data_IF_503857072079
#
_entry.id   IF_503857072079
#
_cell.length_a   1.000
_cell.length_b   1.000
_cell.length_c   1.000
_cell.angle_alpha   90.00
_cell.angle_beta   90.00
_cell.angle_gamma   90.00
#
_symmetry.space_group_name_H-M   'P 1'
#
loop_
_entity.id
_entity.type
_entity.pdbx_description
1 polymer ?
#
# COMPACT_ATOMS: atom_id res chain seq x y z
N UNK A 1 -16.44 47.57 36.07
CA UNK A 1 -14.90 48.20 35.93
C UNK A 1 -14.77 48.02 34.29
N UNK A 2 -14.32 49.12 33.68
CA UNK A 2 -13.67 49.22 32.54
C UNK A 2 -12.45 48.64 31.83
N UNK A 3 -12.98 47.87 30.98
CA UNK A 3 -11.74 47.17 30.27
C UNK A 3 -10.61 48.45 29.83
N UNK A 4 -9.48 48.43 30.06
CA UNK A 4 -8.63 49.31 29.69
C UNK A 4 -8.63 48.69 27.91
N UNK A 5 -8.33 50.24 27.31
CA UNK A 5 -8.34 50.06 26.06
C UNK A 5 -6.73 50.07 25.47
N UNK A 6 -6.69 48.60 24.93
CA UNK A 6 -5.10 48.77 24.71
C UNK A 6 -5.06 49.30 23.74
N UNK A 7 -3.28 50.03 23.45
CA UNK A 7 -2.90 50.67 22.56
C UNK A 7 -2.65 50.10 21.15
N UNK A 8 -1.97 50.82 20.23
CA UNK A 8 -1.71 50.50 19.18
C UNK A 8 -0.52 49.28 19.21
N UNK A 9 0.33 50.00 19.68
CA UNK A 9 1.62 48.80 19.72
C UNK A 9 1.67 48.17 20.43
N UNK A 10 0.54 47.82 21.39
CA UNK A 10 -0.05 46.44 22.22
C UNK A 10 -0.75 45.39 21.33
N UNK A 11 -1.14 46.50 20.36
CA UNK A 11 -2.30 45.28 18.96
C UNK A 11 -1.64 45.08 18.60
N UNK A 12 -0.30 45.55 17.98
CA UNK A 12 0.71 45.16 16.96
C UNK A 12 1.78 43.88 17.64
N UNK A 13 2.03 44.02 19.46
CA UNK A 13 2.43 43.09 19.54
C UNK A 13 2.18 41.79 20.21
N UNK A 14 0.70 41.83 20.09
CA UNK A 14 -0.22 40.66 20.05
C UNK A 14 -0.35 39.91 18.23
N UNK A 15 -0.53 40.97 17.68
CA UNK A 15 -0.53 40.52 16.30
C UNK A 15 0.75 39.51 15.82
N UNK A 16 1.98 40.23 16.14
CA UNK A 16 2.88 39.53 15.89
C UNK A 16 3.33 37.92 16.64
N UNK A 17 2.66 37.76 17.72
CA UNK A 17 2.78 36.18 18.67
C UNK A 17 1.57 35.84 18.00
N UNK A 18 0.11 36.44 17.64
CA UNK A 18 -0.44 35.43 17.05
C UNK A 18 -0.11 34.70 15.64
N UNK A 19 0.91 35.46 14.68
CA UNK A 19 1.35 35.12 13.40
C UNK A 19 2.09 34.38 13.84
N UNK A 20 2.87 34.18 15.30
CA UNK A 20 3.73 33.18 15.63
C UNK A 20 3.10 31.63 15.61
N UNK A 21 2.09 32.09 16.06
CA UNK A 21 1.11 30.59 16.36
C UNK A 21 0.75 30.08 15.18
N UNK A 22 0.12 30.91 14.41
CA UNK A 22 -0.87 30.20 13.22
C UNK A 22 0.49 30.20 12.30
N UNK A 23 1.79 30.61 12.20
CA UNK A 23 2.79 29.93 11.53
C UNK A 23 2.91 28.25 11.86
N UNK A 24 3.10 27.97 13.47
CA UNK A 24 3.35 26.83 13.98
C UNK A 24 2.05 25.94 13.88
N UNK A 25 1.05 26.45 14.15
CA UNK A 25 -0.16 25.65 13.06
C UNK A 25 0.06 25.10 11.97
N UNK A 26 0.25 26.07 11.15
CA UNK A 26 0.33 25.68 9.89
C UNK A 26 1.35 24.49 9.52
N UNK A 27 2.44 25.00 10.23
CA UNK A 27 3.36 23.84 10.05
C UNK A 27 2.68 22.44 10.95
N UNK A 28 2.73 22.62 11.88
CA UNK A 28 2.18 20.85 12.14
C UNK A 28 0.96 20.75 11.58
N UNK A 29 -0.17 21.26 10.84
CA UNK A 29 -1.22 20.88 10.28
C UNK A 29 -0.49 20.04 8.81
N UNK A 30 0.82 21.06 8.37
CA UNK A 30 1.23 20.01 7.46
C UNK A 30 1.64 18.52 7.59
N UNK A 31 2.51 19.00 8.55
CA UNK A 31 3.16 17.73 9.12
C UNK A 31 1.88 16.46 9.67
N UNK A 32 1.09 16.83 10.22
CA UNK A 32 -0.11 16.02 9.83
C UNK A 32 -0.38 15.36 8.96
N UNK A 33 -0.73 16.35 7.65
CA UNK A 33 -1.21 15.80 6.30
C UNK A 33 -0.85 14.73 5.92
N UNK A 34 0.61 14.47 5.93
CA UNK A 34 1.40 13.10 5.64
C UNK A 34 0.72 11.64 5.96
N UNK A 35 0.39 11.79 7.43
CA UNK A 35 0.37 10.75 7.78
C UNK A 35 -0.83 9.94 7.30
N UNK A 36 -2.11 10.29 6.94
CA UNK A 36 -2.92 9.42 6.12
C UNK A 36 -2.80 9.15 4.84
N UNK A 37 -1.79 9.22 3.96
CA UNK A 37 -1.09 8.66 2.86
C UNK A 37 -0.27 7.76 3.26
N UNK A 38 0.68 7.58 4.08
CA UNK A 38 1.65 7.09 4.35
C UNK A 38 1.29 5.96 5.41
N UNK A 39 -0.13 6.20 6.22
CA UNK A 39 -0.82 4.94 7.28
C UNK A 39 -1.47 4.03 5.69
N UNK A 40 -1.78 4.60 4.61
CA UNK A 40 -2.91 4.06 3.46
C UNK A 40 -1.63 3.00 2.93
N UNK A 41 -0.30 3.82 2.57
CA UNK A 41 0.84 3.11 1.92
C UNK A 41 1.01 1.68 2.53
N UNK A 42 1.25 1.58 3.63
CA UNK A 42 1.67 0.36 4.86
C UNK A 42 0.93 -0.30 4.80
N UNK A 43 -0.78 -0.38 4.82
CA UNK A 43 -1.80 -1.08 4.55
C UNK A 43 -1.55 -1.22 3.19
N UNK A 44 -1.13 -0.99 1.83
CA UNK A 44 -1.72 -1.42 0.73
C UNK A 44 -0.63 -2.51 0.46
N UNK A 45 0.48 -2.05 1.41
CA UNK A 45 1.99 -3.19 0.89
C UNK A 45 1.51 -4.26 1.35
N UNK A 46 0.95 -4.52 2.50
CA UNK A 46 0.39 -5.70 3.51
C UNK A 46 -0.37 -6.27 2.29
N UNK A 47 -1.79 -5.68 2.04
CA UNK A 47 -2.62 -5.81 0.93
C UNK A 47 -2.56 -6.58 -0.52
N UNK A 48 -1.28 -6.04 -1.09
CA UNK A 48 -0.95 -6.44 -1.87
C UNK A 48 0.29 -7.78 -2.12
N UNK A 49 0.52 -7.98 -1.17
CA UNK A 49 1.45 -9.06 -1.10
C UNK A 49 0.31 -10.26 -0.56
N UNK A 50 -0.83 -10.09 0.33
CA UNK A 50 -1.63 -11.09 0.69
C UNK A 50 -2.38 -11.33 -0.98
N UNK A 51 -2.59 -10.20 -1.72
CA UNK A 51 -3.02 -10.74 -3.11
C UNK A 51 -2.38 -12.05 -3.64
N UNK A 52 -1.32 -11.35 -3.87
CA UNK A 52 -0.18 -12.13 -4.73
C UNK A 52 -0.16 -13.66 -4.39
N UNK A 53 -0.15 -13.71 -2.66
CA UNK A 53 -0.37 -14.71 -2.25
C UNK A 53 -1.58 -15.57 -2.07
N UNK A 54 -2.53 -15.28 -2.51
CA UNK A 54 -3.78 -16.19 -2.44
C UNK A 54 -3.99 -16.48 -3.82
N UNK A 55 -3.20 -15.51 -5.07
CA UNK A 55 -3.36 -16.01 -6.23
C UNK A 55 -2.18 -16.97 -6.30
N UNK A 56 -1.04 -17.01 -6.41
CA UNK A 56 -0.40 -18.21 -6.36
C UNK A 56 -0.93 -19.83 -5.63
N UNK A 57 -1.37 -19.10 -4.55
CA UNK A 57 -2.01 -20.67 -3.41
C UNK A 57 -2.53 -21.31 -4.31
N UNK A 58 -3.95 -20.06 -4.95
CA UNK A 58 -4.69 -20.79 -5.62
C UNK A 58 -4.43 -21.41 -6.62
N UNK A 59 -3.48 -21.00 -8.02
CA UNK A 59 -2.49 -21.59 -8.96
C UNK A 59 -2.07 -22.92 -8.41
N UNK A 60 -2.03 -22.80 -7.16
CA UNK A 60 -0.79 -24.41 -6.85
C UNK A 60 -1.99 -25.37 -6.40
N UNK A 61 -3.09 -24.83 -6.00
CA UNK A 61 -4.21 -25.95 -5.63
C UNK A 61 -4.40 -26.31 -7.07
N UNK A 62 -4.52 -25.44 -8.12
CA UNK A 62 -5.11 -26.30 -10.19
C UNK A 62 -4.12 -27.30 -9.81
N UNK A 63 -2.89 -26.75 -10.23
CA UNK A 63 -1.35 -27.47 -10.70
C UNK A 63 -1.90 -29.17 -9.95
N UNK A 64 -2.08 -29.07 -8.67
CA UNK A 64 -2.23 -29.84 -7.74
C UNK A 64 -3.02 -31.10 -8.39
N UNK A 65 -4.40 -30.21 -9.28
CA UNK A 65 -5.34 -31.33 -8.86
C UNK A 65 -5.32 -31.60 -10.78
N UNK A 66 -4.60 -30.73 -11.40
CA UNK A 66 -3.61 -31.36 -12.68
C UNK A 66 -2.78 -32.35 -13.21
N UNK A 67 -2.52 -32.14 -12.09
CA UNK A 67 -1.34 -33.61 -11.78
C UNK A 67 -1.62 -34.66 -11.69
N UNK A 68 -2.92 -34.40 -10.26
CA UNK A 68 -3.68 -36.18 -10.11
C UNK A 68 -4.33 -36.49 -11.05
N UNK A 69 -5.24 -35.62 -12.08
CA UNK A 69 -5.84 -36.06 -13.42
C UNK A 69 -4.47 -36.61 -14.18
N UNK A 70 -3.87 -36.15 -14.39
CA UNK A 70 -2.66 -36.58 -15.42
C UNK A 70 -2.50 -37.85 -14.80
N UNK A 71 -1.96 -38.18 -13.71
CA UNK A 71 -1.89 -39.18 -13.08
C UNK A 71 -2.17 -40.73 -13.34
N UNK A 72 -3.66 -39.57 -13.00
CA UNK A 72 -5.10 -41.26 -13.16
C UNK A 72 -5.37 -41.48 -14.98
N UNK A 73 -4.83 -40.56 -15.58
CA UNK A 73 -4.51 -40.92 -17.13
C UNK A 73 -3.48 -41.61 -17.71
N UNK A 74 -2.59 -41.38 -17.04
CA UNK A 74 -1.60 -42.23 -17.38
C UNK A 74 -1.76 -43.37 -17.03
N UNK A 75 -2.02 -44.00 -15.61
CA UNK A 75 -2.62 -44.99 -15.07
C UNK A 75 -3.08 -46.23 -16.55
N UNK A 76 -4.15 -45.42 -16.48
CA UNK A 76 -5.48 -46.02 -17.65
C UNK A 76 -4.44 -46.49 -18.91
N UNK A 77 -3.79 -45.77 -19.42
CA UNK A 77 -3.49 -45.81 -20.85
C UNK A 77 -2.12 -46.50 -20.78
N UNK A 78 -1.60 -46.41 -19.52
CA UNK A 78 -0.70 -47.73 -19.40
C UNK A 78 -1.22 -49.24 -18.71
N UNK A 79 -2.52 -48.80 -18.09
CA UNK A 79 -3.28 -50.48 -18.54
C UNK A 79 -3.47 -50.96 -19.69
N UNK A 80 -4.77 -49.80 -20.19
CA UNK A 80 -4.84 -50.28 -21.91
C UNK A 80 -3.76 -50.56 -22.79
N UNK A 81 -2.53 -50.08 -22.63
CA UNK A 81 -1.42 -50.15 -23.52
C UNK A 81 -0.88 -51.64 -22.84
N UNK A 82 -0.59 -52.58 -22.36
CA UNK A 82 -0.51 -53.69 -21.34
C UNK A 82 -1.65 -54.43 -22.10
N UNK A 83 -2.88 -54.27 -21.89
CA UNK A 83 -3.77 -54.96 -22.17
C UNK A 83 -3.69 -55.17 -23.53
N UNK A 84 -3.75 -54.25 -24.64
CA UNK A 84 -3.51 -54.34 -25.56
C UNK A 84 -2.07 -54.87 -26.66
N UNK A 85 -1.05 -55.21 -25.78
CA UNK A 85 0.03 -56.28 -26.06
C UNK A 85 -0.50 -57.46 -25.47
N UNK A 86 -0.81 -57.85 -24.87
CA UNK A 86 -1.85 -58.97 -24.16
C UNK A 86 -2.33 -59.40 -25.21
N UNK A 87 -3.19 -58.56 -25.94
CA UNK A 87 -4.09 -58.78 -27.10
C UNK A 87 -3.06 -59.31 -28.36
N UNK A 88 -1.73 -58.57 -28.30
CA UNK A 88 -0.99 -59.16 -29.46
C UNK A 88 -0.59 -60.57 -29.27
N UNK A 89 -0.21 -60.81 -28.55
CA UNK A 89 0.28 -62.20 -28.59
C UNK A 89 -0.67 -63.57 -28.73
N UNK A 90 -2.07 -63.07 -28.77
CA UNK A 90 -2.98 -64.14 -28.96
C UNK A 90 -4.23 -63.77 -30.54
N UNK A 91 -3.25 -63.17 -31.24
CA UNK A 91 -3.71 -62.61 -32.69
C UNK A 91 -3.92 -63.74 -33.57
N UNK A 92 -4.71 -64.20 -34.55
CA UNK A 92 -4.29 -64.95 -35.67
C UNK A 92 -4.38 -64.62 -37.07
N UNK A 93 -4.77 -63.71 -36.93
CA UNK A 93 -5.34 -62.64 -38.79
C UNK A 93 -4.12 -61.44 -38.85
N UNK A 94 -4.08 -61.70 -39.76
CA UNK A 94 -2.81 -60.28 -40.02
C UNK A 94 -3.59 -59.01 -39.87
N UNK A 95 -4.71 -58.60 -40.10
CA UNK A 95 -5.23 -57.45 -40.24
C UNK A 95 -5.51 -57.26 -38.58
N UNK A 96 -6.23 -58.15 -37.66
CA UNK A 96 -6.31 -57.67 -36.17
C UNK A 96 -4.53 -57.70 -35.62
N UNK A 97 -3.64 -58.38 -36.58
CA UNK A 97 -2.49 -57.58 -36.08
C UNK A 97 -2.05 -56.53 -36.19
N UNK A 98 -2.11 -55.94 -37.26
CA UNK A 98 -2.09 -54.50 -37.32
C UNK A 98 -2.80 -53.57 -37.18
N UNK A 99 -3.81 -53.56 -36.52
CA UNK A 99 -5.02 -52.92 -35.86
C UNK A 99 -4.69 -52.58 -34.39
N UNK A 100 -4.08 -53.67 -33.96
CA UNK A 100 -3.30 -53.71 -32.63
C UNK A 100 -2.45 -53.18 -32.04
N UNK A 101 -1.41 -53.30 -33.04
CA UNK A 101 -0.39 -52.23 -33.42
C UNK A 101 -0.02 -51.08 -33.74
N UNK A 102 -1.33 -50.31 -34.12
CA UNK A 102 -1.59 -49.14 -34.46
C UNK A 102 -2.34 -48.79 -32.60
N UNK A 103 -2.90 -49.80 -32.47
CA UNK A 103 -3.87 -49.51 -31.57
C UNK A 103 -2.66 -48.94 -30.12
N UNK A 104 -1.40 -50.00 -29.89
CA UNK A 104 -0.08 -49.67 -29.26
C UNK A 104 0.16 -48.42 -29.20
N UNK A 105 0.52 -48.15 -30.46
CA UNK A 105 1.49 -46.54 -30.87
C UNK A 105 0.35 -45.76 -30.60
N UNK A 106 -0.83 -45.49 -30.36
CA UNK A 106 -1.97 -44.44 -29.97
C UNK A 106 -1.56 -44.27 -28.23
N UNK A 107 -1.52 -45.98 -27.74
CA UNK A 107 -1.48 -45.30 -26.06
C UNK A 107 -0.01 -45.14 -25.95
N UNK A 108 1.43 -45.46 -26.85
CA UNK A 108 2.36 -45.14 -26.38
C UNK A 108 2.54 -43.71 -26.49
N UNK A 109 2.18 -42.84 -27.62
CA UNK A 109 2.04 -41.28 -28.32
C UNK A 109 1.06 -40.98 -26.86
N UNK A 110 0.21 -40.92 -26.43
CA UNK A 110 -0.27 -40.73 -25.82
C UNK A 110 -0.45 -40.31 -24.13
N UNK A 111 0.83 -41.66 -23.79
CA UNK A 111 1.47 -41.93 -22.49
C UNK A 111 2.85 -40.50 -22.75
N UNK A 112 3.28 -40.81 -23.64
CA UNK A 112 4.02 -39.69 -24.01
C UNK A 112 3.83 -38.43 -23.35
N UNK A 113 3.00 -37.83 -24.71
CA UNK A 113 2.42 -36.32 -24.52
C UNK A 113 2.05 -36.13 -22.62
N UNK A 114 1.61 -36.74 -22.00
CA UNK A 114 0.96 -37.06 -20.81
C UNK A 114 2.17 -37.63 -19.73
N UNK A 115 3.29 -37.40 -19.83
CA UNK A 115 4.48 -37.72 -19.30
C UNK A 115 5.21 -36.26 -19.61
N UNK A 116 5.06 -35.68 -20.67
CA UNK A 116 5.79 -34.28 -20.75
C UNK A 116 4.87 -33.18 -20.54
N UNK A 117 3.89 -33.15 -20.10
CA UNK A 117 2.91 -32.42 -19.68
C UNK A 117 2.87 -32.28 -17.92
N UNK A 118 2.89 -33.79 -17.13
CA UNK A 118 3.68 -33.69 -16.23
C UNK A 118 5.05 -33.30 -15.38
N UNK A 119 5.95 -33.36 -16.68
CA UNK A 119 6.93 -32.74 -16.28
C UNK A 119 7.08 -31.13 -16.24
N UNK A 120 6.10 -30.26 -16.60
CA UNK A 120 5.72 -29.07 -16.98
C UNK A 120 5.09 -28.75 -15.41
N UNK A 121 3.90 -29.26 -15.17
CA UNK A 121 3.35 -29.24 -14.03
C UNK A 121 4.28 -29.63 -12.75
N UNK A 122 4.94 -30.27 -12.23
CA UNK A 122 5.72 -30.44 -11.63
C UNK A 122 6.81 -29.84 -11.49
N UNK A 123 7.47 -29.28 -12.32
CA UNK A 123 8.28 -27.74 -12.09
C UNK A 123 7.33 -26.78 -11.96
N UNK A 124 6.18 -26.24 -12.60
CA UNK A 124 5.72 -25.14 -11.93
C UNK A 124 5.01 -25.42 -10.55
N UNK A 125 4.86 -26.81 -10.14
CA UNK A 125 4.27 -27.00 -8.32
C UNK A 125 5.06 -26.22 -7.51
N UNK A 126 6.83 -27.30 -8.12
CA UNK A 126 7.95 -26.64 -7.07
C UNK A 126 8.18 -24.95 -6.54
N UNK A 127 8.47 -24.75 -8.37
CA UNK A 127 8.19 -22.96 -8.31
C UNK A 127 7.21 -22.19 -7.60
N UNK A 128 5.95 -22.66 -7.57
CA UNK A 128 4.50 -22.28 -6.45
C UNK A 128 4.73 -22.40 -4.76
N UNK A 129 5.20 -23.82 -4.29
CA UNK A 129 5.39 -24.04 -3.30
C UNK A 129 6.81 -23.24 -3.00
N UNK A 130 7.55 -22.94 -2.99
CA UNK A 130 8.37 -22.09 -2.79
C UNK A 130 8.21 -20.24 -2.79
N UNK A 131 7.42 -20.19 -3.86
CA UNK A 131 6.97 -19.02 -4.19
C UNK A 131 5.80 -18.52 -2.83
N UNK A 132 5.15 -19.58 -2.60
CA UNK A 132 3.90 -19.60 -1.55
C UNK A 132 4.24 -19.67 -0.30
N UNK A 133 5.27 -20.03 0.06
CA UNK A 133 6.42 -19.98 1.71
C UNK A 133 7.06 -18.87 1.50
N UNK A 134 7.67 -18.18 0.96
CA UNK A 134 7.75 -16.89 0.58
C UNK A 134 7.66 -15.85 1.05
N UNK A 135 6.11 -15.80 -0.11
CA UNK A 135 5.54 -15.16 0.09
C UNK A 135 4.81 -14.89 1.72
N UNK A 136 4.63 -15.65 2.15
CA UNK A 136 4.04 -16.34 3.35
C UNK A 136 4.91 -15.66 4.35
N UNK A 137 5.96 -15.87 4.48
CA UNK A 137 7.22 -14.92 5.65
C UNK A 137 7.57 -13.81 4.94
N UNK A 138 7.49 -13.53 3.99
CA UNK A 138 7.70 -11.83 4.04
C UNK A 138 6.21 -11.07 4.43
N UNK A 139 4.89 -11.71 4.32
CA UNK A 139 3.78 -11.28 4.46
C UNK A 139 3.84 -11.08 6.21
N UNK A 140 4.09 -12.19 7.09
CA UNK A 140 4.92 -12.05 8.20
C UNK A 140 5.82 -10.98 9.18
N UNK A 141 7.17 -10.92 8.09
CA UNK A 141 8.05 -10.02 8.54
C UNK A 141 7.24 -8.57 7.91
N UNK A 142 6.14 -8.07 7.34
CA UNK A 142 6.33 -6.87 6.82
C UNK A 142 4.53 -6.78 7.64
N UNK A 143 4.07 -7.54 7.80
CA UNK A 143 2.81 -7.39 8.80
C UNK A 143 3.63 -7.06 9.74
N UNK A 144 4.29 -7.48 11.00
CA UNK A 144 4.69 -7.15 12.06
C UNK A 144 5.45 -6.25 11.84
N UNK A 145 6.72 -5.76 11.01
CA UNK A 145 7.36 -4.39 10.49
C UNK A 145 5.89 -2.77 10.60
N UNK A 146 5.42 -3.28 9.78
CA UNK A 146 4.29 -1.82 8.94
C UNK A 146 3.07 -1.80 10.60
N UNK A 147 2.61 -3.26 11.24
CA UNK A 147 2.17 -2.68 12.25
C UNK A 147 2.72 -1.66 13.43
N UNK A 148 4.06 -1.99 13.87
CA UNK A 148 4.51 -0.89 14.54
C UNK A 148 4.55 0.25 14.25
N UNK A 149 5.04 0.64 13.17
CA UNK A 149 4.75 2.00 12.16
C UNK A 149 3.48 2.81 12.09
N UNK A 150 2.64 2.02 11.85
CA UNK A 150 1.14 2.02 11.95
C UNK A 150 1.13 3.00 13.71
N UNK A 151 1.13 1.97 14.02
CA UNK A 151 0.44 2.60 15.85
C UNK A 151 2.10 3.73 16.01
N UNK A 152 2.68 3.51 15.80
CA UNK A 152 3.91 4.88 16.35
C UNK A 152 3.62 6.07 15.46
N UNK A 153 2.56 5.80 13.89
CA UNK A 153 1.65 7.33 13.25
C UNK A 153 0.73 7.74 13.88
N UNK A 154 -0.05 7.04 14.26
CA UNK A 154 -1.02 6.77 15.17
C UNK A 154 -1.04 8.13 16.32
N UNK A 155 -0.08 7.05 16.99
CA UNK A 155 0.48 7.73 18.44
C UNK A 155 0.95 9.72 18.17
N UNK A 156 1.66 9.43 16.88
CA UNK A 156 2.29 10.79 16.72
C UNK A 156 1.30 11.94 16.12
N UNK A 157 0.32 11.47 15.35
CA UNK A 157 -0.76 12.39 15.25
C UNK A 157 -1.86 12.70 16.08
N UNK A 158 -1.99 12.08 17.16
CA UNK A 158 -2.71 12.08 18.06
C UNK A 158 -1.80 13.03 19.41
N UNK A 159 -0.65 12.80 19.42
CA UNK A 159 0.14 14.26 19.72
C UNK A 159 0.06 15.51 19.04
N UNK A 160 0.50 15.30 17.88
CA UNK A 160 0.47 16.69 17.17
C UNK A 160 -1.50 17.21 17.19
N UNK A 161 -2.26 16.26 17.56
CA UNK A 161 -3.22 17.08 17.74
C UNK A 161 -3.98 17.78 18.97
N UNK A 162 -2.91 17.24 19.76
CA UNK A 162 -3.17 17.83 21.04
C UNK A 162 -2.52 18.93 21.53
N UNK A 163 -1.26 19.25 20.56
CA UNK A 163 -0.53 20.29 20.42
C UNK A 163 -0.92 21.36 19.79
N UNK A 164 -1.93 21.22 18.49
CA UNK A 164 -2.43 21.77 17.71
C UNK A 164 -3.58 21.95 18.56
N UNK A 165 -4.36 21.87 18.95
CA UNK A 165 -5.65 22.38 20.14
C UNK A 165 -5.33 23.19 21.66
N UNK A 166 -4.34 22.63 21.95
CA UNK A 166 -3.29 23.85 22.73
C UNK A 166 -2.56 25.01 22.15
N UNK A 167 -2.47 24.74 20.90
CA UNK A 167 -2.15 26.17 20.09
C UNK A 167 -3.07 27.09 19.82
N UNK A 168 -3.98 26.42 19.51
CA UNK A 168 -5.30 27.29 18.80
C UNK A 168 -5.84 27.69 20.00
N UNK A 169 -5.79 27.33 21.04
CA UNK A 169 -6.51 27.49 22.46
C UNK A 169 -5.92 29.13 22.58
N UNK A 170 -4.34 28.56 22.97
CA UNK A 170 -3.98 30.04 23.45
C UNK A 170 -3.72 31.32 22.31
N UNK A 171 -3.88 30.80 20.81
CA UNK A 171 -3.94 31.67 19.84
C UNK A 171 -5.63 32.88 19.99
N UNK A 172 -6.50 31.84 20.22
CA UNK A 172 -7.82 32.58 20.02
C UNK A 172 -8.00 33.49 21.49
N UNK A 173 -7.53 32.99 22.42
CA UNK A 173 -7.61 33.64 23.75
C UNK A 173 -6.78 35.25 23.37
N UNK A 174 -5.65 34.70 23.01
CA UNK A 174 -5.09 36.14 22.41
C UNK A 174 -6.14 36.92 21.34
N UNK A 175 -6.21 36.34 20.41
CA UNK A 175 -6.84 37.21 19.30
C UNK A 175 -8.38 37.34 20.03
N UNK A 176 -8.99 37.25 21.03
CA UNK A 176 -10.01 38.06 21.76
C UNK A 176 -9.79 39.52 22.42
N UNK A 177 -8.05 39.65 22.79
CA UNK A 177 -7.80 40.58 23.06
C UNK A 177 -7.58 42.07 21.88
N UNK A 178 -7.51 41.58 20.94
CA UNK A 178 -7.15 42.16 19.67
C UNK A 178 -8.50 43.01 18.89
N UNK A 179 -8.84 44.34 18.61
CA UNK A 179 -9.79 44.77 18.49
C UNK A 179 -10.27 43.95 17.09
N UNK A 180 -11.53 44.31 16.96
CA UNK A 180 -12.22 43.15 15.50
C UNK A 180 -11.43 43.98 14.30
N UNK A 181 -11.54 45.03 14.33
CA UNK A 181 -11.45 45.59 12.70
C UNK A 181 -9.59 44.91 12.77
N UNK A 182 -8.69 45.18 13.26
CA UNK A 182 -7.54 45.19 12.88
C UNK A 182 -6.95 43.68 13.09
N UNK A 183 -7.63 42.34 14.00
CA UNK A 183 -7.81 41.13 13.39
C UNK A 183 -8.29 40.48 12.38
N UNK A 184 -9.41 40.80 11.69
CA UNK A 184 -10.00 41.18 10.75
C UNK A 184 -9.47 41.25 9.35
N UNK A 185 -8.48 42.50 9.63
CA UNK A 185 -7.65 43.02 8.63
C UNK A 185 -6.39 42.48 8.64
N UNK A 186 -5.67 41.79 9.49
CA UNK A 186 -4.76 40.68 9.72
C UNK A 186 -4.75 39.44 9.01
N UNK A 187 -6.20 38.73 8.89
CA UNK A 187 -6.15 37.59 8.63
C UNK A 187 -6.73 37.88 7.21
N UNK A 188 -7.01 39.04 6.68
CA UNK A 188 -7.13 39.04 5.36
C UNK A 188 -5.87 39.21 4.73
N UNK A 189 -4.99 39.57 5.36
CA UNK A 189 -3.53 40.19 4.74
C UNK A 189 -2.73 38.46 4.79
N UNK A 190 -3.15 37.88 5.68
CA UNK A 190 -2.57 36.66 6.09
C UNK A 190 -2.71 35.69 4.84
N UNK A 191 -4.02 35.30 4.50
CA UNK A 191 -4.69 34.81 3.47
C UNK A 191 -4.03 35.39 2.24
N UNK A 192 -3.23 36.24 1.35
CA UNK A 192 -3.17 36.94 0.42
C UNK A 192 -1.17 36.45 0.89
N UNK A 193 -0.63 36.34 1.58
CA UNK A 193 0.52 36.20 1.98
C UNK A 193 1.38 35.56 2.53
N UNK A 194 0.93 34.03 1.90
CA UNK A 194 1.70 33.18 2.71
C UNK A 194 1.74 32.56 4.09
N UNK A 195 0.37 32.94 4.45
CA UNK A 195 0.66 33.18 5.80
C UNK A 195 1.23 34.20 7.28
N UNK A 196 1.76 35.32 6.16
CA UNK A 196 2.13 36.52 6.85
C UNK A 196 1.97 37.42 6.69
N UNK A 197 1.48 38.35 7.68
CA UNK A 197 0.53 39.71 8.12
C UNK A 197 1.03 40.96 8.39
N UNK A 198 2.04 40.92 9.62
CA UNK A 198 3.01 41.60 10.04
C UNK A 198 4.29 41.53 10.09
N UNK A 199 5.32 42.35 9.59
CA UNK A 199 6.83 42.40 9.39
C UNK A 199 7.54 43.77 10.15
N UNK A 200 8.39 43.88 10.09
CA UNK A 200 9.33 44.57 10.58
C UNK A 200 9.61 45.53 8.85
N UNK A 201 10.06 47.03 9.36
CA UNK A 201 10.58 47.89 8.42
C UNK A 201 11.99 47.27 8.75
N UNK A 202 13.15 46.77 7.62
CA UNK A 202 14.66 46.83 7.67
C UNK A 202 14.77 47.74 6.56
N UNK A 203 15.98 48.56 6.88
CA UNK A 203 16.33 49.14 5.92
C UNK A 203 15.50 50.31 4.97
N UNK A 204 14.87 50.72 5.50
CA UNK A 204 13.46 51.33 4.51
C UNK A 204 12.71 50.63 4.06
N UNK A 205 12.99 49.35 4.09
CA UNK A 205 12.16 47.96 3.15
C UNK A 205 11.04 47.26 3.71
N UNK A 206 10.22 47.15 3.25
CA UNK A 206 9.22 45.99 4.01
C UNK A 206 9.96 44.10 4.12
N UNK A 207 9.76 43.77 5.25
CA UNK A 207 10.50 42.91 6.13
C UNK A 207 9.82 41.58 5.40
N UNK A 208 8.35 41.87 4.93
CA UNK A 208 8.00 40.58 4.02
C UNK A 208 8.08 40.62 2.37
N UNK A 209 8.04 42.28 2.05
CA UNK A 209 8.36 41.42 0.07
C UNK A 209 9.43 42.71 -0.22
N UNK A 210 10.15 42.75 0.25
CA UNK A 210 11.54 43.78 0.37
C UNK A 210 11.47 44.65 -0.45
N UNK A 211 10.47 45.25 -1.11
CA UNK A 211 10.12 46.39 -1.48
C UNK A 211 10.50 47.90 -0.62
N UNK A 212 11.23 48.94 -1.32
CA UNK A 212 11.71 49.99 -0.56
C UNK A 212 10.42 50.81 0.18
N UNK A 213 10.53 51.34 0.87
CA UNK A 213 9.35 52.46 1.21
C UNK A 213 9.93 53.91 0.95
N UNK A 214 8.48 54.58 0.53
CA UNK A 214 9.20 55.83 0.42
C UNK A 214 9.43 57.21 1.61
#
# INVERSE_FOLDING_TARGET
MGKKKLTMKEQLRLLLRIQEYDSRLLELEMRKSFFPDLLKQLEQEIENLQTEYEQKSARLKEVKKEIGMLELTLKEEEDALQGSQDRLMNVSTNKEYDAVQLEIQSHKEKIADAEEKLIVLLDEQSTLEKDVEQLKEKIGITTKENKSRIEEIKKNSQEINGIIEKIQAERDNLAEKVSTPLINRYRQIRRGRQGVAVVPVVERACGGCRRALP
#
